data_IF_201188890820
#
_entry.id   IF_201188890820
#
_cell.length_a   1.000
_cell.length_b   1.000
_cell.length_c   1.000
_cell.angle_alpha   90.00
_cell.angle_beta   90.00
_cell.angle_gamma   90.00
#
_symmetry.space_group_name_H-M   'P 1'
#
loop_
_entity.id
_entity.type
_entity.pdbx_description
1 polymer ?
#
# COMPACT_ATOMS: atom_id res chain seq x y z
N UNK A 1 13.02 -12.51 -6.28
CA UNK A 1 12.00 -11.31 -5.43
C UNK A 1 10.50 -10.49 -6.54
N UNK A 2 10.74 -10.55 -7.69
CA UNK A 2 9.75 -9.97 -8.43
C UNK A 2 8.54 -11.38 -8.52
N UNK A 3 9.04 -12.40 -8.23
CA UNK A 3 8.57 -14.41 -8.42
C UNK A 3 7.52 -14.25 -6.75
N UNK A 4 8.02 -13.74 -5.66
CA UNK A 4 7.38 -13.59 -4.60
C UNK A 4 6.24 -12.04 -5.08
N UNK A 5 6.73 -11.54 -5.24
CA UNK A 5 5.60 -10.38 -5.17
C UNK A 5 3.82 -11.24 -5.84
N UNK A 6 4.39 -12.05 -7.04
CA UNK A 6 3.22 -12.44 -7.80
C UNK A 6 2.92 -13.61 -7.34
N UNK A 7 3.55 -14.69 -6.32
CA UNK A 7 3.00 -15.41 -6.06
C UNK A 7 1.97 -14.96 -4.76
N UNK A 8 2.54 -13.43 -3.80
CA UNK A 8 1.73 -13.44 -2.85
C UNK A 8 0.23 -12.72 -3.61
N UNK A 9 0.45 -11.52 -4.72
CA UNK A 9 -0.87 -11.16 -5.65
C UNK A 9 -1.41 -11.89 -5.94
N UNK A 10 -1.08 -13.21 -6.18
CA UNK A 10 -1.84 -14.86 -6.86
C UNK A 10 -2.43 -15.27 -5.42
N UNK A 11 -1.88 -15.60 -4.48
CA UNK A 11 -2.34 -16.12 -2.91
C UNK A 11 -3.40 -14.88 -2.68
N UNK A 12 -3.39 -13.66 -2.91
CA UNK A 12 -4.34 -12.73 -2.72
C UNK A 12 -5.74 -12.68 -3.16
N UNK A 13 -5.15 -12.52 -4.38
CA UNK A 13 -6.29 -12.91 -5.18
C UNK A 13 -7.21 -14.14 -5.38
N UNK A 14 -6.07 -15.24 -5.10
CA UNK A 14 -7.03 -16.80 -4.18
C UNK A 14 -8.22 -16.88 -3.55
N UNK A 15 -7.73 -15.90 -2.65
CA UNK A 15 -8.44 -15.38 -1.55
C UNK A 15 -9.81 -15.01 -1.39
N UNK A 16 -9.02 -13.66 -2.45
CA UNK A 16 -10.49 -12.65 -2.81
C UNK A 16 -11.71 -13.55 -3.65
N UNK A 17 -11.05 -14.50 -4.46
CA UNK A 17 -12.17 -14.99 -5.30
C UNK A 17 -12.80 -15.92 -4.36
N UNK A 18 -11.99 -16.63 -3.57
CA UNK A 18 -12.66 -18.04 -2.57
C UNK A 18 -14.04 -17.19 -1.75
N UNK A 19 -13.43 -16.30 -0.96
CA UNK A 19 -14.35 -15.67 -0.49
C UNK A 19 -15.59 -15.22 -0.99
N UNK A 20 -15.24 -14.45 -2.31
CA UNK A 20 -16.58 -14.05 -3.10
C UNK A 20 -17.78 -15.39 -3.38
N UNK A 21 -17.22 -16.34 -3.75
CA UNK A 21 -17.88 -17.74 -3.75
C UNK A 21 -18.18 -18.13 -2.66
N UNK A 22 -17.47 -18.45 -1.38
CA UNK A 22 -18.04 -18.86 -0.27
C UNK A 22 -19.24 -17.76 0.19
N UNK A 23 -19.05 -16.91 0.07
CA UNK A 23 -20.10 -15.52 0.76
C UNK A 23 -21.19 -15.58 -0.20
N UNK A 24 -21.00 -16.25 -1.56
CA UNK A 24 -22.68 -16.40 -2.28
C UNK A 24 -23.02 -17.36 -3.06
N UNK A 25 -22.11 -18.65 -2.25
CA UNK A 25 -22.99 -20.05 -2.81
C UNK A 25 -22.52 -20.63 -1.51
N UNK A 26 -22.88 -20.50 0.42
CA UNK A 26 -21.98 -20.65 1.41
C UNK A 26 -23.51 -21.99 1.55
N UNK A 27 -24.88 -21.98 1.14
CA UNK A 27 -26.02 -22.53 1.75
C UNK A 27 -26.40 -23.11 0.19
N UNK A 28 -26.04 -23.36 -0.75
CA UNK A 28 -26.19 -23.78 -1.95
C UNK A 28 -25.92 -22.55 -3.44
N UNK A 29 -26.75 -23.94 -4.37
CA UNK A 29 -26.43 -23.18 -5.84
C UNK A 29 -26.69 -21.65 -5.99
N UNK A 30 -28.05 -21.79 -5.55
CA UNK A 30 -29.11 -20.56 -5.68
C UNK A 30 -28.69 -19.83 -4.56
N UNK A 31 -28.30 -18.19 -5.22
CA UNK A 31 -27.78 -17.24 -4.07
C UNK A 31 -28.76 -16.52 -3.18
N UNK A 32 -30.01 -16.99 -3.74
CA UNK A 32 -31.14 -15.86 -3.10
C UNK A 32 -31.38 -16.27 -1.93
N UNK A 33 -31.17 -17.71 -1.29
CA UNK A 33 -31.11 -18.37 0.16
C UNK A 33 -30.73 -17.87 1.13
N UNK A 34 -29.17 -17.08 0.60
CA UNK A 34 -27.91 -16.80 1.79
C UNK A 34 -28.48 -15.58 2.09
N UNK A 35 -29.81 -15.05 1.33
CA UNK A 35 -29.97 -13.35 1.70
C UNK A 35 -31.31 -13.35 1.93
N UNK A 36 -32.08 -14.68 2.08
CA UNK A 36 -33.58 -14.98 2.29
C UNK A 36 -34.00 -14.67 3.58
N UNK A 37 -35.04 -13.59 3.72
CA UNK A 37 -35.34 -13.19 5.32
C UNK A 37 -36.59 -14.49 5.72
N UNK A 38 -35.83 -14.96 6.58
CA UNK A 38 -37.32 -16.01 7.60
C UNK A 38 -36.25 -16.87 8.21
N UNK A 39 -37.09 -17.73 9.21
CA UNK A 39 -36.46 -19.19 9.91
C UNK A 39 -35.75 -20.21 8.91
N UNK A 40 -34.73 -19.33 8.53
CA UNK A 40 -33.54 -20.74 7.15
C UNK A 40 -32.49 -21.14 8.64
N UNK A 41 -32.41 -22.09 8.57
CA UNK A 41 -31.41 -22.41 8.99
C UNK A 41 -30.05 -22.59 8.62
N UNK A 42 -29.92 -21.72 7.40
CA UNK A 42 -28.62 -21.51 6.96
C UNK A 42 -28.82 -19.79 6.81
N UNK A 43 -27.46 -19.01 6.74
CA UNK A 43 -27.53 -17.92 6.39
C UNK A 43 -26.04 -17.53 6.41
N UNK A 44 -25.48 -16.80 5.12
CA UNK A 44 -23.91 -16.79 5.19
C UNK A 44 -23.79 -16.02 6.39
N UNK A 45 -24.35 -14.97 6.87
CA UNK A 45 -23.84 -13.60 7.96
C UNK A 45 -23.97 -14.52 9.19
N UNK A 46 -24.85 -15.52 9.34
CA UNK A 46 -24.78 -15.60 11.03
C UNK A 46 -24.31 -17.17 10.86
N UNK A 47 -23.35 -18.15 10.12
CA UNK A 47 -22.72 -18.86 10.19
C UNK A 47 -21.63 -18.54 10.44
N UNK A 48 -20.98 -18.82 11.91
CA UNK A 48 -19.83 -18.27 12.86
C UNK A 48 -18.43 -19.39 12.06
N UNK A 49 -18.70 -20.54 11.29
CA UNK A 49 -17.57 -21.07 10.70
C UNK A 49 -17.11 -20.55 9.25
N UNK A 50 -18.36 -19.93 8.58
CA UNK A 50 -17.97 -19.17 7.16
C UNK A 50 -17.25 -17.82 7.74
N UNK A 51 -17.49 -17.42 9.04
CA UNK A 51 -16.92 -15.95 9.30
C UNK A 51 -15.57 -16.13 9.88
N UNK A 52 -15.56 -17.30 10.59
CA UNK A 52 -13.40 -17.70 10.82
C UNK A 52 -12.77 -18.14 9.42
N UNK A 53 -13.39 -18.90 8.77
CA UNK A 53 -12.73 -19.38 7.64
C UNK A 53 -12.41 -17.95 6.73
N UNK A 54 -13.39 -16.83 6.57
CA UNK A 54 -12.99 -15.67 5.75
C UNK A 54 -12.64 -14.69 6.65
N UNK A 55 -12.17 -14.32 8.15
CA UNK A 55 -11.67 -13.62 8.50
C UNK A 55 -10.05 -14.52 8.36
N UNK A 56 -9.78 -15.52 8.51
CA UNK A 56 -8.52 -16.37 8.66
C UNK A 56 -7.86 -15.99 7.72
N UNK A 57 -8.66 -16.09 6.08
CA UNK A 57 -7.96 -15.65 4.77
C UNK A 57 -7.22 -14.23 4.94
N UNK A 58 -8.38 -13.38 5.43
CA UNK A 58 -7.85 -12.01 4.92
C UNK A 58 -6.74 -11.50 5.86
N UNK A 59 -7.09 -12.40 7.24
CA UNK A 59 -5.61 -11.82 8.33
C UNK A 59 -4.44 -12.57 7.68
N UNK A 60 -4.53 -13.10 7.10
CA UNK A 60 -3.29 -14.19 6.40
C UNK A 60 -3.11 -13.08 5.44
N UNK A 61 -3.54 -12.85 4.70
CA UNK A 61 -3.63 -12.60 3.59
C UNK A 61 -2.58 -10.91 3.69
N UNK A 62 -2.95 -10.41 4.70
CA UNK A 62 -2.97 -8.99 5.53
C UNK A 62 -1.39 -8.96 6.29
N UNK A 63 -1.13 -10.31 6.84
CA UNK A 63 0.00 -10.55 7.77
C UNK A 63 1.57 -10.61 6.85
N UNK A 64 0.73 -11.55 5.71
CA UNK A 64 1.99 -11.42 4.35
C UNK A 64 2.16 -10.13 3.54
N UNK A 65 1.58 -9.38 3.31
CA UNK A 65 1.31 -8.40 2.98
C UNK A 65 2.15 -6.99 3.69
N UNK A 66 2.13 -7.30 5.19
CA UNK A 66 3.19 -6.43 5.53
C UNK A 66 4.27 -7.00 5.87
N UNK A 67 4.57 -8.32 6.10
CA UNK A 67 5.93 -9.61 6.08
C UNK A 67 6.65 -9.21 5.27
N UNK A 68 6.00 -9.21 3.72
CA UNK A 68 6.86 -9.15 2.52
C UNK A 68 7.70 -7.66 2.70
N UNK A 69 7.86 -6.87 2.61
CA UNK A 69 8.39 -6.22 2.37
C UNK A 69 9.76 -5.61 3.35
N UNK A 70 9.33 -6.44 4.52
CA UNK A 70 10.65 -6.22 5.41
C UNK A 70 11.98 -6.77 5.19
N UNK A 71 11.92 -7.83 5.06
CA UNK A 71 13.26 -8.59 4.18
C UNK A 71 14.00 -7.44 3.54
N UNK A 72 13.42 -6.73 2.45
CA UNK A 72 13.48 -6.21 1.37
C UNK A 72 14.31 -4.62 2.21
N UNK A 73 13.38 -4.00 2.76
CA UNK A 73 14.15 -2.82 3.17
C UNK A 73 15.16 -3.31 4.37
N UNK A 74 15.51 -4.64 4.93
CA UNK A 74 16.83 -4.70 6.02
C UNK A 74 17.89 -4.79 4.79
N UNK A 75 17.46 -5.19 3.50
CA UNK A 75 18.83 -4.81 2.53
C UNK A 75 19.24 -3.44 2.01
N UNK A 76 17.89 -2.80 1.72
CA UNK A 76 18.25 -1.53 1.30
C UNK A 76 18.56 -0.17 2.24
N UNK A 77 19.94 0.42 1.83
CA UNK A 77 20.68 1.75 2.37
C UNK A 77 19.93 2.55 2.16
N UNK A 78 18.64 3.20 2.75
CA UNK A 78 18.17 4.23 2.29
C UNK A 78 18.59 5.44 2.50
N UNK A 79 18.84 6.40 1.68
CA UNK A 79 19.84 7.60 2.13
C UNK A 79 18.47 8.70 1.88
N UNK A 80 17.34 8.45 1.96
CA UNK A 80 16.25 9.87 1.56
C UNK A 80 15.23 9.58 2.87
N UNK A 81 15.15 10.21 3.65
CA UNK A 81 14.08 10.72 4.51
C UNK A 81 12.57 10.73 3.99
N UNK A 82 12.45 11.03 2.59
CA UNK A 82 11.41 11.11 2.48
C UNK A 82 10.61 9.41 2.39
N UNK A 83 11.42 8.65 2.01
CA UNK A 83 11.13 7.07 0.88
C UNK A 83 11.32 6.70 2.88
N UNK A 84 11.92 7.06 4.02
CA UNK A 84 11.67 6.18 5.23
C UNK A 84 10.49 6.88 6.23
N UNK A 85 9.85 7.44 5.74
CA UNK A 85 8.21 8.29 6.20
C UNK A 85 7.30 7.53 5.41
N UNK A 86 7.33 7.75 4.05
CA UNK A 86 6.77 6.47 3.49
C UNK A 86 6.36 4.96 3.87
N UNK A 87 7.76 4.74 3.90
CA UNK A 87 7.62 3.10 4.32
C UNK A 87 7.03 2.91 5.79
N UNK A 88 7.42 3.54 6.49
CA UNK A 88 6.72 3.96 7.97
C UNK A 88 4.99 3.84 7.76
N UNK A 89 4.53 4.51 7.24
CA UNK A 89 3.22 5.08 6.88
C UNK A 89 2.57 3.90 6.05
N UNK A 90 3.13 3.38 5.68
CA UNK A 90 2.69 2.10 4.64
C UNK A 90 2.60 0.70 5.66
N UNK A 91 3.63 0.59 6.67
CA UNK A 91 3.91 -0.36 7.77
C UNK A 91 2.83 -0.42 8.43
N UNK A 92 2.40 1.13 9.33
CA UNK A 92 1.88 1.68 10.42
C UNK A 92 0.17 1.23 9.60
N UNK A 93 0.28 1.42 8.46
CA UNK A 93 -1.46 1.50 8.46
C UNK A 93 -1.35 -0.12 8.02
N UNK A 94 -0.77 -1.33 7.48
CA UNK A 94 -0.40 -2.47 7.72
C UNK A 94 -1.13 -2.79 8.81
N UNK A 95 0.07 -2.54 10.40
CA UNK A 95 -0.60 -3.10 11.61
C UNK A 95 -1.69 -2.61 12.16
N UNK A 96 -2.58 -1.83 12.02
CA UNK A 96 -3.81 -0.96 12.30
C UNK A 96 -4.30 -1.70 11.96
N UNK A 97 -4.55 -2.40 10.55
CA UNK A 97 -5.45 -3.02 9.99
C UNK A 97 -5.67 -4.97 10.79
N UNK A 98 -4.36 -4.78 10.77
CA UNK A 98 -3.92 -6.61 11.50
C UNK A 98 -4.51 -6.16 12.43
N UNK A 99 -4.25 -5.04 13.99
CA UNK A 99 -5.05 -4.91 15.22
C UNK A 99 -6.06 -5.02 14.97
N UNK A 100 -7.23 -4.55 14.25
CA UNK A 100 -8.81 -4.21 13.84
C UNK A 100 -9.20 -5.28 13.29
N UNK A 101 -8.55 -6.59 12.59
CA UNK A 101 -8.64 -7.57 12.38
C UNK A 101 -8.69 -8.66 13.84
N UNK A 102 -7.62 -8.35 14.57
CA UNK A 102 -7.82 -9.11 15.45
C UNK A 102 -8.71 -8.39 16.64
N UNK A 103 -9.07 -7.54 16.80
CA UNK A 103 -10.00 -6.98 17.63
C UNK A 103 -11.14 -7.61 17.26
N UNK A 104 -11.88 -8.02 15.93
CA UNK A 104 -12.86 -8.80 15.14
C UNK A 104 -13.09 -10.07 15.71
N UNK A 105 -11.80 -11.06 16.13
CA UNK A 105 -11.60 -12.18 16.22
C UNK A 105 -11.85 -12.15 17.58
N UNK A 106 -11.10 -11.68 18.77
CA UNK A 106 -11.51 -11.85 19.74
C UNK A 106 -13.20 -11.61 20.16
N UNK A 107 -13.76 -10.27 19.63
CA UNK A 107 -15.07 -9.80 20.02
C UNK A 107 -16.04 -11.71 19.31
N UNK A 108 -15.80 -11.76 18.38
CA UNK A 108 -15.90 -13.23 17.36
C UNK A 108 -15.90 -14.46 18.76
N UNK A 109 -15.23 -14.63 19.58
CA UNK A 109 -14.39 -15.67 20.42
C UNK A 109 -15.08 -15.38 21.82
N UNK A 110 -15.35 -14.48 22.48
CA UNK A 110 -15.58 -13.79 23.61
C UNK A 110 -16.80 -12.99 23.53
N UNK A 111 -17.22 -12.54 22.89
CA UNK A 111 -18.65 -11.55 23.04
C UNK A 111 -19.69 -12.22 22.28
N UNK A 112 -20.12 -12.90 22.78
CA UNK A 112 -21.88 -13.09 22.09
C UNK A 112 -22.75 -12.65 21.63
N UNK A 113 -22.33 -10.93 21.18
CA UNK A 113 -23.03 -9.61 20.78
C UNK A 113 -22.79 -9.34 19.23
N UNK A 114 -23.65 -9.64 18.16
CA UNK A 114 -23.78 -9.43 16.47
C UNK A 114 -22.92 -8.15 16.63
N UNK A 115 -24.00 -7.22 17.16
CA UNK A 115 -23.68 -5.97 16.71
C UNK A 115 -22.24 -5.18 17.55
N UNK A 116 -21.79 -6.33 18.21
CA UNK A 116 -19.77 -5.78 18.30
C UNK A 116 -19.32 -6.21 17.23
N UNK A 117 -19.71 -7.06 16.84
CA UNK A 117 -18.72 -8.15 15.41
C UNK A 117 -19.01 -7.32 14.65
N UNK A 118 -20.21 -6.62 14.28
CA UNK A 118 -20.85 -5.28 13.29
C UNK A 118 -19.57 -4.51 12.94
N UNK A 119 -19.74 -4.04 14.25
CA UNK A 119 -18.80 -3.02 14.38
C UNK A 119 -17.52 -3.02 14.38
N UNK A 120 -16.67 -3.93 14.38
CA UNK A 120 -15.50 -4.15 14.16
C UNK A 120 -15.32 -4.43 12.71
N UNK A 121 -16.14 -5.15 11.95
CA UNK A 121 -16.53 -5.48 10.98
C UNK A 121 -16.27 -4.38 9.89
N UNK A 122 -17.15 -3.20 10.23
CA UNK A 122 -17.37 -1.83 9.62
C UNK A 122 -15.79 -1.26 9.81
N UNK A 123 -15.59 -1.30 10.55
CA UNK A 123 -14.38 0.17 10.96
C UNK A 123 -13.22 -1.17 10.36
N UNK A 124 -13.04 -2.20 9.96
CA UNK A 124 -11.93 -2.86 9.11
C UNK A 124 -12.12 -2.54 7.65
N UNK A 125 -13.22 -2.04 7.11
CA UNK A 125 -13.66 -1.84 5.94
C UNK A 125 -13.59 -0.11 6.05
N UNK A 126 -13.85 0.24 6.72
CA UNK A 126 -13.39 2.27 7.10
C UNK A 126 -11.90 2.09 6.71
N UNK A 127 -11.15 1.53 7.21
CA UNK A 127 -9.79 1.33 7.53
C UNK A 127 -9.18 1.10 5.95
N UNK A 128 -9.77 -0.40 5.57
CA UNK A 128 -9.16 -0.79 3.97
C UNK A 128 -9.51 0.13 3.19
N UNK A 129 -10.89 1.20 3.59
CA UNK A 129 -10.81 2.11 2.13
C UNK A 129 -9.43 3.67 2.54
N UNK A 130 -9.26 3.51 3.87
CA UNK A 130 -8.46 4.85 4.12
C UNK A 130 -6.88 4.66 3.55
N UNK A 131 -6.68 2.87 4.00
CA UNK A 131 -5.75 2.74 3.28
C UNK A 131 -5.41 2.59 1.77
N UNK A 132 -6.57 2.10 1.06
CA UNK A 132 -6.58 2.02 -0.76
C UNK A 132 -6.81 3.99 -0.62
N UNK A 133 -7.01 4.81 -0.35
CA UNK A 133 -7.09 5.87 -0.52
C UNK A 133 -5.53 6.89 -0.46
N UNK A 134 -5.17 6.67 0.57
CA UNK A 134 -3.56 6.31 1.04
C UNK A 134 -2.56 6.07 -0.23
N UNK A 135 -3.01 5.25 -0.87
CA UNK A 135 -2.05 4.23 -1.65
C UNK A 135 -2.22 5.24 -3.31
N UNK A 136 -3.59 5.33 -3.16
CA UNK A 136 -3.78 5.90 -5.00
C UNK A 136 -3.24 7.16 -4.53
N UNK A 137 -3.44 8.18 -3.70
CA UNK A 137 -2.63 9.31 -3.16
C UNK A 137 -1.42 9.80 -3.74
N UNK A 138 -0.49 8.63 -3.29
CA UNK A 138 0.94 8.78 -3.11
C UNK A 138 1.58 9.11 -4.59
N UNK A 139 1.33 8.66 -5.85
CA UNK A 139 1.69 8.74 -7.41
C UNK A 139 1.59 10.29 -7.03
N UNK A 140 0.17 10.89 -7.02
CA UNK A 140 0.31 12.41 -7.05
C UNK A 140 0.61 13.17 -5.91
N UNK A 141 0.86 12.94 -5.37
CA UNK A 141 1.77 13.87 -3.77
C UNK A 141 3.43 13.64 -4.70
N UNK A 142 3.55 12.89 -4.95
CA UNK A 142 5.04 12.83 -5.53
C UNK A 142 5.46 13.41 -6.99
N UNK A 143 4.43 13.19 -7.54
CA UNK A 143 3.59 14.44 -9.24
C UNK A 143 3.71 15.88 -8.92
N UNK A 144 3.29 16.25 -7.96
CA UNK A 144 2.68 17.95 -7.08
C UNK A 144 4.05 17.92 -6.32
N UNK A 145 4.93 17.55 -5.48
CA UNK A 145 6.20 18.05 -4.73
C UNK A 145 7.21 18.08 -5.94
N UNK A 146 7.21 17.32 -6.84
CA UNK A 146 8.08 17.52 -8.28
C UNK A 146 8.00 18.99 -8.81
N UNK A 147 6.31 19.04 -9.39
CA UNK A 147 6.03 20.02 -9.80
C UNK A 147 6.39 21.42 -8.82
N UNK A 148 6.23 21.48 -8.01
CA UNK A 148 6.16 22.84 -6.84
C UNK A 148 7.95 22.93 -6.73
N UNK A 149 8.57 22.03 -6.92
CA UNK A 149 10.42 21.94 -6.94
C UNK A 149 10.39 22.76 -8.61
N UNK A 150 10.28 22.69 -9.35
CA UNK A 150 9.85 22.85 -10.70
C UNK A 150 9.97 24.61 -10.62
N UNK A 151 8.95 24.85 -10.41
CA UNK A 151 8.10 26.31 -10.08
C UNK A 151 9.02 26.85 -9.52
N UNK A 152 9.17 26.48 -8.74
CA UNK A 152 10.40 27.47 -7.53
C UNK A 152 11.82 27.88 -8.20
N UNK A 153 12.20 26.86 -8.86
CA UNK A 153 13.76 26.68 -9.66
C UNK A 153 13.09 27.49 -10.43
N UNK A 154 11.75 27.82 -11.16
CA UNK A 154 11.76 28.76 -12.54
C UNK A 154 11.53 29.73 -12.20
N UNK A 155 11.17 30.14 -10.76
CA UNK A 155 10.71 31.37 -10.02
C UNK A 155 12.14 32.22 -10.25
N UNK A 156 12.53 31.59 -9.14
CA UNK A 156 14.28 31.75 -9.09
C UNK A 156 14.78 32.49 -9.96
N UNK A 157 15.25 31.63 -11.21
CA UNK A 157 15.76 32.27 -12.76
C UNK A 157 15.02 33.45 -13.17
N UNK A 158 13.64 33.51 -12.87
CA UNK A 158 13.10 34.74 -13.14
C UNK A 158 12.94 35.67 -12.35
N UNK A 159 13.87 35.96 -11.11
CA UNK A 159 14.15 36.99 -10.27
C UNK A 159 15.00 37.08 -10.50
N UNK A 160 15.90 36.80 -11.13
CA UNK A 160 17.15 37.27 -12.19
C UNK A 160 17.64 39.08 -11.86
N UNK A 161 18.04 39.51 -10.87
CA UNK A 161 19.00 40.29 -10.57
C UNK A 161 20.45 39.61 -11.12
N UNK A 162 21.11 40.05 -12.11
CA UNK A 162 22.18 39.62 -13.05
C UNK A 162 23.34 39.23 -11.71
N UNK A 163 23.45 37.96 -11.31
CA UNK A 163 24.42 37.17 -11.03
C UNK A 163 26.20 37.91 -11.52
N UNK A 164 26.63 38.68 -11.05
CA UNK A 164 27.76 39.60 -11.08
C UNK A 164 28.74 38.29 -10.98
N UNK A 165 29.46 38.13 -12.29
CA UNK A 165 29.73 37.02 -12.45
C UNK A 165 31.53 36.86 -12.11
N UNK A 166 31.29 35.57 -10.99
CA UNK A 166 32.52 35.18 -10.45
C UNK A 166 34.16 35.45 -11.65
N UNK A 167 34.85 35.99 -11.15
CA UNK A 167 35.94 36.32 -11.70
C UNK A 167 36.52 34.81 -12.48
N UNK A 168 36.18 34.49 -13.41
CA UNK A 168 37.23 32.99 -14.06
C UNK A 168 38.77 34.08 -14.42
N UNK A 169 39.60 34.05 -13.40
CA UNK A 169 40.84 34.31 -13.65
C UNK A 169 41.37 32.72 -14.19
N UNK A 170 41.35 32.86 -15.98
CA UNK A 170 41.70 31.92 -16.83
C UNK A 170 42.97 33.04 -17.11
N UNK A 171 44.43 32.30 -16.93
CA UNK A 171 45.64 32.61 -17.48
C UNK A 171 45.84 32.62 -19.15
N UNK A 172 45.78 34.06 -19.83
CA UNK A 172 45.91 33.47 -21.66
C UNK A 172 47.23 33.50 -21.67
N UNK A 173 47.92 32.45 -21.83
CA UNK A 173 49.42 32.49 -22.59
C UNK A 173 49.55 31.18 -23.58
N UNK A 174 49.69 31.49 -24.65
CA UNK A 174 50.66 30.61 -25.30
C UNK A 174 50.09 30.14 -26.59
N UNK A 175 50.38 30.22 -27.78
CA UNK A 175 50.34 29.96 -28.95
C UNK A 175 51.03 28.78 -29.59
N UNK A 176 50.89 27.40 -30.14
CA UNK A 176 51.87 26.67 -30.91
C UNK A 176 51.41 24.94 -30.67
N UNK A 177 50.31 24.96 -31.38
CA UNK A 177 50.94 24.19 -32.69
C UNK A 177 51.26 22.67 -32.67
N UNK A 178 50.38 21.68 -32.98
CA UNK A 178 50.44 20.30 -32.71
C UNK A 178 49.31 19.23 -33.46
N UNK A 179 49.63 18.62 -34.08
CA UNK A 179 48.59 17.69 -34.79
C UNK A 179 48.89 16.42 -34.19
N UNK A 180 48.13 15.06 -34.00
CA UNK A 180 47.45 13.83 -33.00
C UNK A 180 46.38 13.61 -32.85
N UNK A 181 45.32 13.42 -33.62
CA UNK A 181 45.22 11.63 -33.45
C UNK A 181 45.11 10.93 -32.22
N UNK A 182 44.25 10.18 -32.01
CA UNK A 182 43.56 8.82 -31.20
C UNK A 182 42.50 8.25 -31.48
N UNK A 183 42.32 7.11 -31.52
CA UNK A 183 41.66 6.02 -31.19
C UNK A 183 41.66 5.51 -30.00
N UNK A 184 40.71 5.21 -29.49
CA UNK A 184 40.44 4.29 -28.40
C UNK A 184 39.26 4.07 -27.77
#
# INVERSE_FOLDING_TARGET
MRIALYCLAGLTTSFAVITFFCDWFWCGPDPSINWAKGEQECTSFTSMTLMRLLWSMNFTSEVLNVAYPIPLLATLKMTSTRKKIGLVVVFGLGVITIAVSVGRFVTMGYVDNAISIYIWATAEICISVIVVALTAVRPLLRKLTNLKSTTLLMSEDRSGVPAIPLNRSRKLGGFTGGSGVYWQ
#
